data_IF_495668824743
#
_entry.id   IF_495668824743
#
_cell.length_a   1.000
_cell.length_b   1.000
_cell.length_c   1.000
_cell.angle_alpha   90.00
_cell.angle_beta   90.00
_cell.angle_gamma   90.00
#
_symmetry.space_group_name_H-M   'P 1'
#
loop_
_entity.id
_entity.type
_entity.pdbx_description
1 polymer ?
#
# COMPACT_ATOMS: atom_id res chain seq x y z
N UNK A 1 -19.51 -2.51 -7.16
CA UNK A 1 -18.73 -1.47 -7.57
C UNK A 1 -18.49 -0.60 -8.83
N UNK A 2 -18.39 -1.61 -10.05
CA UNK A 2 -18.62 -1.38 -11.15
C UNK A 2 -19.46 -2.25 -12.54
N UNK A 3 -19.71 -1.47 -12.98
CA UNK A 3 -20.95 -2.14 -14.44
C UNK A 3 -20.15 -3.31 -14.70
N UNK A 4 -19.35 -3.80 -15.01
CA UNK A 4 -18.42 -5.19 -15.08
C UNK A 4 -18.37 -5.93 -13.94
N UNK A 5 -18.74 -5.68 -12.54
CA UNK A 5 -18.70 -6.49 -11.56
C UNK A 5 -19.36 -7.60 -11.63
N UNK A 6 -18.71 -9.12 -11.39
CA UNK A 6 -19.69 -10.19 -11.66
C UNK A 6 -19.66 -10.58 -13.44
N UNK A 7 -19.66 -10.06 -13.84
CA UNK A 7 -19.28 -10.31 -15.64
C UNK A 7 -18.58 -11.46 -15.58
N UNK A 8 -18.46 -12.61 -16.47
CA UNK A 8 -17.41 -13.32 -16.90
C UNK A 8 -16.62 -12.55 -18.75
N UNK A 9 -15.54 -12.67 -18.61
CA UNK A 9 -15.23 -11.97 -19.59
C UNK A 9 -14.20 -13.07 -20.30
N UNK A 10 -15.06 -14.13 -21.37
CA UNK A 10 -14.46 -15.59 -21.93
C UNK A 10 -13.05 -15.48 -23.04
N UNK A 11 -13.13 -14.07 -23.59
CA UNK A 11 -11.86 -13.65 -24.40
C UNK A 11 -10.84 -13.34 -23.71
N UNK A 12 -11.25 -12.65 -22.55
CA UNK A 12 -9.66 -11.70 -21.92
C UNK A 12 -8.25 -12.38 -21.60
N UNK A 13 -8.48 -13.81 -21.45
CA UNK A 13 -7.43 -15.16 -20.97
C UNK A 13 -6.76 -15.02 -22.35
N UNK A 14 -7.81 -15.42 -23.60
CA UNK A 14 -6.68 -15.55 -24.74
C UNK A 14 -6.15 -14.69 -25.27
N UNK A 15 -6.78 -13.33 -25.08
CA UNK A 15 -5.97 -12.18 -25.73
C UNK A 15 -4.82 -12.02 -24.85
N UNK A 16 -4.91 -11.74 -23.57
CA UNK A 16 -3.63 -11.44 -22.93
C UNK A 16 -2.22 -12.77 -23.01
N UNK A 17 -3.02 -13.99 -23.42
CA UNK A 17 -1.95 -15.39 -23.67
C UNK A 17 -1.06 -14.77 -25.05
N UNK A 18 -2.02 -14.45 -25.75
CA UNK A 18 -1.48 -14.59 -27.25
C UNK A 18 -0.93 -12.82 -27.22
N UNK A 19 -0.98 -12.05 -26.73
CA UNK A 19 -0.15 -10.45 -26.49
C UNK A 19 1.02 -10.63 -26.19
N UNK A 20 0.95 -11.15 -24.49
CA UNK A 20 2.35 -11.17 -24.04
C UNK A 20 2.89 -12.49 -24.28
N UNK A 21 2.50 -13.30 -24.82
CA UNK A 21 3.69 -14.78 -24.63
C UNK A 21 3.69 -15.27 -23.20
N UNK A 22 2.49 -15.20 -22.69
CA UNK A 22 2.69 -15.46 -21.10
C UNK A 22 1.94 -16.86 -20.85
N UNK A 23 2.16 -17.45 -19.52
CA UNK A 23 1.12 -18.45 -19.20
C UNK A 23 0.18 -18.25 -17.51
N UNK A 24 -0.76 -18.27 -17.12
CA UNK A 24 -1.56 -18.58 -15.96
C UNK A 24 -1.10 -19.42 -15.28
N UNK A 25 0.06 -20.11 -15.52
CA UNK A 25 0.07 -21.05 -14.43
C UNK A 25 1.79 -20.84 -14.22
N UNK A 26 2.14 -19.37 -14.70
CA UNK A 26 3.05 -18.93 -13.70
C UNK A 26 2.62 -17.88 -13.11
N UNK A 27 2.66 -18.17 -11.72
CA UNK A 27 2.01 -17.03 -11.05
C UNK A 27 3.40 -16.62 -9.87
N UNK A 28 3.62 -15.61 -9.80
CA UNK A 28 4.03 -14.81 -8.38
C UNK A 28 3.63 -15.06 -7.43
N UNK A 29 4.21 -14.81 -5.93
CA UNK A 29 3.48 -14.80 -4.74
C UNK A 29 3.77 -13.09 -4.52
N UNK A 30 2.97 -12.54 -3.70
CA UNK A 30 3.18 -11.62 -3.22
C UNK A 30 3.39 -11.36 -1.76
N UNK A 31 3.44 -10.10 -0.85
CA UNK A 31 2.52 -10.53 0.50
C UNK A 31 1.35 -10.17 0.70
N UNK A 32 0.64 -11.06 1.20
CA UNK A 32 -0.90 -10.83 1.40
C UNK A 32 -0.96 -9.49 2.54
N UNK A 33 -0.55 -9.39 3.58
CA UNK A 33 -0.46 -7.97 4.31
C UNK A 33 0.65 -7.59 4.63
N UNK A 34 0.88 -6.23 5.14
CA UNK A 34 1.75 -5.86 5.51
C UNK A 34 2.73 -6.17 6.63
N UNK A 35 4.06 -6.76 6.66
CA UNK A 35 4.42 -7.10 7.72
C UNK A 35 5.27 -5.85 8.78
N UNK A 36 4.48 -5.39 9.84
CA UNK A 36 4.59 -4.43 10.58
C UNK A 36 6.38 -4.56 10.91
N UNK A 37 6.81 -5.45 11.17
CA UNK A 37 8.26 -5.66 11.73
C UNK A 37 9.55 -5.01 10.76
N UNK A 38 8.77 -4.83 9.23
CA UNK A 38 9.89 -4.73 8.21
C UNK A 38 9.85 -3.32 8.07
N UNK A 39 8.76 -2.05 8.87
CA UNK A 39 8.86 -0.87 8.91
C UNK A 39 9.33 -0.29 9.31
N UNK A 40 10.34 1.23 9.06
CA UNK A 40 11.14 1.86 9.68
C UNK A 40 10.06 2.60 10.87
N UNK A 41 10.48 2.59 11.88
CA UNK A 41 9.93 3.60 13.33
C UNK A 41 9.44 5.03 12.75
N UNK A 42 8.44 5.41 13.51
CA UNK A 42 8.02 6.38 13.62
C UNK A 42 9.35 7.22 14.45
N UNK A 43 10.06 8.58 14.31
CA UNK A 43 10.83 9.50 14.41
C UNK A 43 10.08 10.24 15.41
N UNK A 44 9.77 10.17 16.78
CA UNK A 44 8.99 10.75 17.58
C UNK A 44 8.93 12.06 18.37
N UNK A 45 8.75 13.37 18.05
CA UNK A 45 8.97 14.79 19.02
C UNK A 45 7.51 15.12 19.94
N UNK A 46 7.91 14.50 21.11
CA UNK A 46 6.66 14.73 22.06
C UNK A 46 6.30 15.67 22.79
N UNK A 47 6.77 17.40 22.34
CA UNK A 47 6.42 18.53 22.36
C UNK A 47 5.46 18.69 21.55
N UNK A 48 5.77 18.42 19.91
CA UNK A 48 5.22 18.49 18.68
C UNK A 48 3.56 17.08 19.02
N UNK A 49 3.65 16.00 19.59
CA UNK A 49 2.73 15.16 19.49
C UNK A 49 1.70 15.84 20.64
N UNK A 50 2.13 16.55 21.46
CA UNK A 50 1.60 17.05 23.13
C UNK A 50 0.69 18.47 22.37
N UNK A 51 0.97 19.07 21.34
CA UNK A 51 0.70 20.36 20.72
C UNK A 51 -0.54 19.65 19.82
N UNK A 52 -0.25 18.87 18.85
CA UNK A 52 -1.80 18.20 18.42
C UNK A 52 -2.80 17.77 19.59
N UNK A 53 -2.74 17.09 19.91
CA UNK A 53 -3.07 16.75 21.11
C UNK A 53 -4.45 17.46 21.59
N UNK A 54 -3.15 18.84 22.28
CA UNK A 54 -3.69 20.01 22.56
C UNK A 54 -5.29 20.50 22.12
N UNK A 55 -4.66 20.58 20.44
CA UNK A 55 -5.73 21.44 19.52
C UNK A 55 -6.83 20.87 19.32
N UNK A 56 -6.39 19.14 19.86
CA UNK A 56 -7.72 18.22 19.06
C UNK A 56 -7.64 17.54 17.40
N UNK A 57 -6.63 17.62 16.94
CA UNK A 57 -6.22 17.02 16.08
C UNK A 57 -6.33 15.70 16.29
N UNK A 58 -7.09 14.72 14.65
CA UNK A 58 -6.98 13.23 15.11
C UNK A 58 -5.17 13.18 14.56
N UNK A 59 -4.97 12.38 14.78
CA UNK A 59 -3.64 11.92 14.76
C UNK A 59 -3.44 10.15 14.49
N UNK A 60 -2.13 9.65 13.68
CA UNK A 60 -1.73 7.88 14.02
C UNK A 60 -0.57 8.08 13.80
N UNK A 61 0.42 7.24 14.69
CA UNK A 61 1.50 6.62 14.37
C UNK A 61 1.84 5.46 13.83
N UNK A 62 0.51 4.57 13.80
CA UNK A 62 0.33 3.28 13.17
C UNK A 62 0.51 3.09 11.68
N UNK A 63 2.04 1.90 11.87
CA UNK A 63 2.40 1.42 10.92
C UNK A 63 1.34 1.13 9.28
N UNK A 64 0.43 1.13 9.76
CA UNK A 64 -0.69 0.83 8.54
C UNK A 64 -1.03 2.20 8.27
N UNK A 65 -1.79 2.97 9.00
CA UNK A 65 -1.57 4.31 8.04
C UNK A 65 -0.39 4.90 7.57
N UNK A 66 0.83 4.94 8.01
CA UNK A 66 2.06 5.61 7.79
C UNK A 66 1.99 4.91 6.27
N UNK A 67 2.17 3.44 6.18
CA UNK A 67 2.62 2.72 5.09
C UNK A 67 1.28 3.18 3.94
N UNK A 68 0.56 3.24 4.07
CA UNK A 68 -0.41 3.71 3.26
C UNK A 68 -0.47 4.94 2.65
N UNK A 69 -0.06 5.88 3.01
CA UNK A 69 0.23 7.26 2.55
C UNK A 69 1.85 7.41 2.38
N UNK A 70 2.49 6.01 2.14
CA UNK A 70 3.95 6.71 1.84
C UNK A 70 4.32 6.23 0.56
N UNK A 71 2.96 6.03 -0.42
CA UNK A 71 3.00 5.80 -1.72
C UNK A 71 2.32 6.02 -2.78
N UNK A 72 2.63 6.08 -4.34
CA UNK A 72 1.37 6.34 -4.97
C UNK A 72 0.61 5.04 -5.79
N UNK A 73 0.72 5.46 -7.03
CA UNK A 73 0.57 4.01 -7.63
C UNK A 73 1.01 3.89 -9.03
N UNK A 74 2.48 4.23 -8.86
CA UNK A 74 3.68 4.10 -9.67
C UNK A 74 4.03 2.28 -9.81
N UNK A 75 4.40 1.98 -10.86
CA UNK A 75 4.65 0.51 -10.97
C UNK A 75 5.56 0.00 -9.72
N UNK A 76 7.01 0.91 -9.57
CA UNK A 76 7.88 0.59 -8.59
C UNK A 76 6.92 0.56 -7.42
N UNK A 77 6.41 1.57 -7.04
CA UNK A 77 5.63 1.68 -5.59
C UNK A 77 5.03 0.65 -5.04
N UNK A 78 3.87 0.18 -6.29
CA UNK A 78 3.29 -1.07 -6.02
C UNK A 78 3.78 -2.32 -5.72
N UNK A 79 4.82 -2.38 -6.66
CA UNK A 79 6.46 -3.70 -6.30
C UNK A 79 6.44 -3.37 -4.95
N UNK A 80 7.45 -2.32 -4.61
CA UNK A 80 7.53 -2.11 -3.31
C UNK A 80 6.75 -2.71 -2.11
N UNK A 81 5.09 -2.54 -2.37
CA UNK A 81 4.39 -3.13 -1.46
C UNK A 81 4.25 -4.56 -1.45
N UNK A 82 4.38 -5.39 -2.49
CA UNK A 82 4.00 -6.41 -2.87
C UNK A 82 5.14 -7.22 -2.47
N UNK A 83 6.61 -6.62 -2.59
CA UNK A 83 7.70 -7.72 -2.45
C UNK A 83 8.73 -7.02 -0.85
N UNK A 84 8.53 -6.04 -0.77
CA UNK A 84 9.30 -5.47 0.18
C UNK A 84 8.92 -4.43 1.01
N UNK A 85 9.88 -3.40 1.79
CA UNK A 85 9.24 -2.23 2.07
C UNK A 85 10.17 -0.59 1.56
N UNK A 86 9.39 0.27 1.82
CA UNK A 86 10.08 1.71 1.81
C UNK A 86 11.10 1.75 2.51
N UNK A 87 11.96 2.54 2.05
CA UNK A 87 13.55 2.99 3.15
C UNK A 87 12.85 3.87 3.81
N UNK A 88 11.52 5.03 3.86
CA UNK A 88 11.13 5.91 4.47
C UNK A 88 9.44 5.80 4.02
N UNK A 89 8.76 5.90 5.33
CA UNK A 89 7.30 6.53 5.20
C UNK A 89 7.14 7.27 5.93
N UNK A 90 5.80 8.15 6.21
CA UNK A 90 5.87 9.39 7.01
C UNK A 90 5.92 9.12 8.70
N UNK A 91 6.66 9.90 9.79
CA UNK A 91 6.63 9.31 11.07
C UNK A 91 4.62 9.15 11.71
N UNK A 92 4.07 10.20 11.32
CA UNK A 92 3.07 10.49 11.63
C UNK A 92 1.80 11.03 10.43
N UNK A 93 0.50 10.53 10.83
CA UNK A 93 -0.59 10.91 10.09
C UNK A 93 -1.39 12.10 10.82
N UNK A 94 -1.71 12.82 9.92
CA UNK A 94 -2.92 13.99 10.61
C UNK A 94 -3.63 13.85 10.06
N UNK A 95 -5.43 14.14 10.53
CA UNK A 95 -6.20 14.38 9.53
C UNK A 95 -7.10 15.50 10.11
N UNK A 96 -6.69 16.79 9.59
CA UNK A 96 -7.13 18.22 10.53
C UNK A 96 -8.93 18.63 9.74
#
# INVERSE_FOLDING_TARGET
RYKLSGMVLPALREWMEKTFGASLDHRTTSRASLNVSDAPPAVVNEEFIRDIKAIGISFSQDVEDRVFRAHGHCLHELLALREGMFKRIPDVVVWP
#
